data_IF_122474358024
#
_entry.id   IF_122474358024
#
_cell.length_a   1.000
_cell.length_b   1.000
_cell.length_c   1.000
_cell.angle_alpha   90.00
_cell.angle_beta   90.00
_cell.angle_gamma   90.00
#
_symmetry.space_group_name_H-M   'P 1'
#
loop_
_entity.id
_entity.type
_entity.pdbx_description
1 polymer ?
#
# COMPACT_ATOMS: atom_id res chain seq x y z
N UNK A 1 24.25 -2.59 -27.36
CA UNK A 1 23.55 -3.00 -26.63
C UNK A 1 22.02 -2.53 -26.43
N UNK A 2 20.93 -2.87 -26.55
CA UNK A 2 19.93 -1.95 -26.68
C UNK A 2 19.36 -1.87 -25.05
N UNK A 3 19.51 -0.59 -24.87
CA UNK A 3 18.58 -1.08 -23.24
C UNK A 3 17.25 -1.02 -23.13
N UNK A 4 16.47 -1.84 -23.06
CA UNK A 4 15.66 -2.24 -23.04
C UNK A 4 14.92 -1.71 -21.94
N UNK A 5 14.04 -0.07 -22.03
CA UNK A 5 13.64 0.60 -21.37
C UNK A 5 12.00 -0.17 -21.16
N UNK A 6 11.95 -0.66 -19.99
CA UNK A 6 10.56 -1.07 -18.99
C UNK A 6 9.80 0.01 -18.50
N UNK A 7 8.59 0.63 -18.86
CA UNK A 7 7.61 1.84 -18.72
C UNK A 7 7.23 1.39 -17.45
N UNK A 8 6.87 1.22 -16.16
CA UNK A 8 5.86 0.87 -15.02
C UNK A 8 5.14 2.17 -14.86
N UNK A 9 3.52 1.51 -14.82
CA UNK A 9 2.66 2.75 -14.53
C UNK A 9 2.27 2.63 -12.74
N UNK A 10 1.18 3.14 -12.43
CA UNK A 10 1.11 3.23 -10.92
C UNK A 10 0.42 2.13 -10.50
N UNK A 11 -0.24 1.22 -10.94
CA UNK A 11 -0.72 -0.14 -10.82
C UNK A 11 0.11 -0.99 -10.76
N UNK A 12 1.02 -1.13 -11.64
CA UNK A 12 2.18 -2.14 -11.51
C UNK A 12 3.59 -1.94 -10.67
N UNK A 13 3.58 -0.35 -10.52
CA UNK A 13 4.36 -0.23 -9.19
C UNK A 13 4.09 -0.66 -7.73
N UNK A 14 2.18 -0.31 -7.91
CA UNK A 14 1.21 -0.73 -6.71
C UNK A 14 1.76 -1.93 -6.02
N UNK A 15 1.24 -3.10 -7.30
CA UNK A 15 1.78 -4.22 -6.76
C UNK A 15 3.09 -4.61 -6.93
N UNK A 16 3.80 -4.30 -7.19
CA UNK A 16 5.46 -4.35 -7.06
C UNK A 16 5.63 -4.29 -5.43
N UNK A 17 5.32 -2.76 -5.13
CA UNK A 17 5.41 -2.96 -3.80
C UNK A 17 4.72 -3.71 -2.80
N UNK A 18 3.71 -4.09 -3.00
CA UNK A 18 2.84 -5.13 -2.25
C UNK A 18 3.48 -6.30 -2.24
N UNK A 19 3.44 -6.65 -3.82
CA UNK A 19 4.61 -8.03 -3.57
C UNK A 19 5.88 -7.93 -2.73
N UNK A 20 6.95 -7.05 -2.80
CA UNK A 20 8.14 -6.73 -1.92
C UNK A 20 7.79 -6.95 -0.41
N UNK A 21 6.33 -6.32 -0.21
CA UNK A 21 6.56 -6.33 1.01
C UNK A 21 6.02 -7.74 1.74
N UNK A 22 5.45 -8.47 1.03
CA UNK A 22 5.65 -9.79 1.84
C UNK A 22 7.11 -10.36 1.53
N UNK A 23 8.09 -10.29 0.89
CA UNK A 23 9.31 -10.70 0.84
C UNK A 23 10.12 -9.93 1.53
N UNK A 24 9.21 -8.98 2.23
CA UNK A 24 9.70 -8.60 3.83
C UNK A 24 9.12 -8.96 4.88
N UNK A 25 8.53 -9.55 4.80
CA UNK A 25 7.56 -10.52 5.83
C UNK A 25 8.60 -11.83 6.16
N UNK A 26 8.44 -12.59 4.79
CA UNK A 26 10.25 -13.31 5.17
C UNK A 26 11.12 -13.18 6.07
N UNK A 27 11.81 -11.74 5.51
CA UNK A 27 12.75 -11.16 5.90
C UNK A 27 12.89 -10.97 7.39
N UNK A 28 11.93 -10.27 7.63
CA UNK A 28 11.52 -10.17 8.98
C UNK A 28 11.19 -11.49 9.98
N UNK A 29 10.63 -12.62 9.92
CA UNK A 29 11.20 -13.83 10.50
C UNK A 29 12.40 -14.10 11.50
N UNK A 30 13.51 -13.49 10.16
CA UNK A 30 14.61 -14.17 10.58
C UNK A 30 15.24 -12.97 11.51
N UNK A 31 15.04 -11.80 10.66
CA UNK A 31 15.43 -10.36 11.16
C UNK A 31 14.17 -9.51 11.41
N UNK A 32 13.94 -9.81 12.69
CA UNK A 32 13.29 -8.45 13.30
C UNK A 32 12.99 -6.89 13.05
N UNK A 33 14.21 -6.35 12.45
CA UNK A 33 14.34 -5.45 12.19
C UNK A 33 13.94 -4.63 10.81
N UNK A 34 13.31 -5.95 10.21
CA UNK A 34 12.71 -6.29 8.94
C UNK A 34 11.44 -5.54 8.69
N UNK A 35 10.91 -6.39 9.86
CA UNK A 35 8.74 -5.82 9.98
C UNK A 35 9.03 -3.86 9.68
N UNK A 36 9.48 -2.95 9.89
CA UNK A 36 9.42 -1.71 9.35
C UNK A 36 9.25 -1.57 7.92
N UNK A 37 10.38 -2.42 7.44
CA UNK A 37 10.50 -2.51 5.68
C UNK A 37 9.14 -3.07 4.82
N UNK A 38 8.79 -4.13 5.64
CA UNK A 38 7.68 -4.86 5.14
C UNK A 38 6.35 -4.11 5.55
N UNK A 39 6.00 -3.20 6.11
CA UNK A 39 5.18 -2.37 6.65
C UNK A 39 5.15 -1.07 5.81
N UNK A 40 6.49 -0.51 5.39
CA UNK A 40 6.44 0.46 4.77
C UNK A 40 6.23 0.20 2.98
N UNK A 41 6.90 -1.10 2.67
CA UNK A 41 6.30 -1.02 1.24
C UNK A 41 4.86 -1.51 1.18
N UNK A 42 4.06 -1.95 1.92
CA UNK A 42 2.82 -2.47 1.81
C UNK A 42 1.86 -1.04 2.25
N UNK A 43 2.11 -0.18 2.42
CA UNK A 43 1.86 1.41 3.03
C UNK A 43 1.99 2.32 1.52
N UNK A 44 3.78 2.33 1.16
CA UNK A 44 3.93 2.58 -0.25
C UNK A 44 2.93 2.09 -1.49
N UNK A 45 2.57 0.30 -1.34
CA UNK A 45 1.18 0.35 -2.05
C UNK A 45 0.30 0.65 -2.46
N UNK A 46 -0.02 1.00 -1.16
CA UNK A 46 -1.29 1.45 -1.05
C UNK A 46 -1.45 2.82 -1.66
N UNK A 47 -0.24 3.83 -1.29
CA UNK A 47 -0.11 5.03 -1.80
C UNK A 47 -0.62 5.43 -3.24
N UNK A 48 0.24 3.98 -3.51
CA UNK A 48 0.22 4.28 -5.53
C UNK A 48 -0.98 3.76 -5.88
N UNK A 49 -1.59 2.75 -4.92
CA UNK A 49 -3.16 2.43 -5.45
C UNK A 49 -4.00 3.45 -5.38
N UNK A 50 -4.04 4.34 -4.38
CA UNK A 50 -4.74 5.51 -3.89
C UNK A 50 -4.90 6.82 -5.39
N UNK A 51 -3.09 6.83 -5.96
CA UNK A 51 -2.65 7.55 -6.69
C UNK A 51 -3.26 6.79 -8.07
N UNK A 52 -3.22 5.68 -8.48
CA UNK A 52 -3.79 5.15 -9.81
C UNK A 52 -5.29 5.87 -9.72
N UNK A 53 -6.23 5.40 -9.06
CA UNK A 53 -7.57 5.52 -8.52
C UNK A 53 -7.65 7.42 -8.71
N UNK A 54 -7.26 7.86 -7.89
CA UNK A 54 -7.35 9.65 -8.61
C UNK A 54 -6.59 9.80 -10.31
N UNK A 55 -5.64 9.05 -10.86
CA UNK A 55 -5.79 8.91 -12.54
C UNK A 55 -6.46 8.28 -13.25
N UNK A 56 -7.02 7.85 -12.86
CA UNK A 56 -8.43 7.24 -13.53
C UNK A 56 -9.49 7.80 -13.69
N UNK A 57 -9.82 8.73 -12.60
CA UNK A 57 -10.69 10.14 -13.12
C UNK A 57 -10.45 11.02 -13.56
N UNK A 58 -8.88 11.86 -13.04
CA UNK A 58 -7.95 12.28 -14.38
C UNK A 58 -6.63 12.91 -13.78
N UNK A 59 -6.03 12.41 -14.44
CA UNK A 59 -4.05 12.83 -14.45
C UNK A 59 -3.54 13.68 -13.69
N UNK A 60 -4.65 15.16 -14.00
CA UNK A 60 -4.66 16.23 -12.60
C UNK A 60 -4.20 15.97 -11.02
N UNK A 61 -5.19 14.77 -11.15
CA UNK A 61 -5.20 14.81 -9.61
C UNK A 61 -4.84 13.83 -8.77
N UNK A 62 -3.28 13.76 -9.26
CA UNK A 62 -2.06 13.28 -8.96
C UNK A 62 -0.78 14.30 -7.96
N UNK A 63 -1.52 15.38 -8.62
CA UNK A 63 -0.10 16.33 -7.91
C UNK A 63 -0.52 17.32 -6.77
N UNK A 64 -0.20 17.51 -6.05
CA UNK A 64 -0.40 18.24 -4.98
C UNK A 64 -1.10 19.59 -5.19
N UNK A 65 -0.70 20.56 -6.08
CA UNK A 65 -1.05 21.40 -6.92
C UNK A 65 -1.52 21.08 -8.65
N UNK A 66 -2.35 21.37 -8.60
CA UNK A 66 -3.36 21.33 -9.62
C UNK A 66 -3.16 22.22 -11.12
N UNK A 67 -2.79 23.72 -10.84
CA UNK A 67 -2.45 24.49 -10.85
C UNK A 67 -1.29 24.65 -11.62
N UNK A 68 -0.46 24.03 -10.20
CA UNK A 68 1.39 23.96 -10.92
C UNK A 68 2.03 22.39 -10.50
N UNK A 69 1.65 21.60 -11.74
CA UNK A 69 2.10 20.39 -11.09
C UNK A 69 3.28 19.73 -11.42
N UNK A 70 4.10 19.76 -9.52
CA UNK A 70 5.28 19.47 -9.58
C UNK A 70 5.66 18.38 -8.65
N UNK A 71 4.61 18.36 -7.77
CA UNK A 71 4.94 17.14 -6.92
C UNK A 71 3.63 16.23 -6.73
N UNK A 72 3.62 14.78 -6.47
CA UNK A 72 2.50 14.41 -6.40
C UNK A 72 2.07 13.96 -4.75
N UNK A 73 0.64 14.28 -4.71
CA UNK A 73 0.07 13.73 -3.44
C UNK A 73 0.57 13.06 -2.30
N UNK A 74 0.62 13.32 -1.26
CA UNK A 74 0.97 12.37 -0.09
C UNK A 74 0.06 11.58 -0.15
N UNK A 75 -0.11 9.94 0.69
CA UNK A 75 -1.26 9.16 0.87
C UNK A 75 -1.88 10.17 2.10
N UNK A 76 -2.13 11.04 2.75
CA UNK A 76 -3.12 11.85 3.27
C UNK A 76 -3.90 12.52 2.22
N UNK A 77 -2.60 13.53 1.51
CA UNK A 77 -4.14 14.19 0.13
C UNK A 77 -4.63 13.64 -0.31
N UNK A 78 -4.18 12.35 -0.78
CA UNK A 78 -4.48 11.23 -2.33
C UNK A 78 -5.88 10.83 -1.15
N UNK A 79 -6.32 10.34 0.24
CA UNK A 79 -7.32 9.63 0.62
C UNK A 79 -8.38 11.33 0.56
N UNK A 80 -7.95 12.69 1.34
CA UNK A 80 -8.74 13.55 1.39
C UNK A 80 -9.17 13.98 -0.09
N UNK A 81 -8.77 13.99 -1.32
CA UNK A 81 -9.00 13.95 -2.53
C UNK A 81 -9.99 12.79 -2.91
N UNK A 82 -9.69 11.71 -2.60
CA UNK A 82 -10.61 10.38 -3.57
C UNK A 82 -12.05 10.86 -2.17
N UNK A 83 -12.17 10.74 -1.18
CA UNK A 83 -13.09 11.25 -0.16
C UNK A 83 -13.78 11.96 -0.58
N UNK A 84 -13.35 13.24 -1.10
CA UNK A 84 -14.31 14.37 -1.94
C UNK A 84 -14.95 13.84 -3.63
N UNK A 85 -14.35 12.69 -4.08
CA UNK A 85 -14.69 12.66 -4.87
C UNK A 85 -15.80 11.20 -4.99
N UNK A 86 -16.99 11.85 -5.27
CA UNK A 86 -18.43 11.06 -4.54
C UNK A 86 -18.52 9.70 -5.29
N UNK A 87 -17.63 9.72 -6.37
CA UNK A 87 -17.59 8.20 -7.03
C UNK A 87 -16.68 7.33 -6.56
N UNK A 88 -16.57 7.38 -5.83
CA UNK A 88 -15.16 6.25 -4.68
C UNK A 88 -15.69 6.33 -3.19
N UNK A 89 -16.51 5.26 -2.96
CA UNK A 89 -16.40 5.31 -1.59
C UNK A 89 -15.68 4.10 -0.94
N UNK A 90 -15.54 5.69 -0.49
CA UNK A 90 -14.39 4.85 1.03
C UNK A 90 -15.04 5.52 2.19
N UNK A 91 -15.03 4.01 3.07
CA UNK A 91 -16.41 4.20 3.92
C UNK A 91 -15.32 4.87 5.47
N UNK A 92 -16.19 5.32 6.60
CA UNK A 92 -15.23 5.18 7.50
C UNK A 92 -14.57 4.37 8.36
N UNK A 93 -14.73 3.04 8.20
CA UNK A 93 -13.62 2.08 8.69
C UNK A 93 -12.81 2.16 7.89
N UNK A 94 -12.45 2.10 6.17
CA UNK A 94 -11.40 2.19 5.31
C UNK A 94 -10.76 3.23 5.77
N UNK A 95 -11.44 4.52 6.12
CA UNK A 95 -10.66 5.66 6.13
C UNK A 95 -9.65 5.94 7.50
N UNK A 96 -10.32 5.33 8.81
CA UNK A 96 -9.66 5.14 9.56
C UNK A 96 -8.23 4.59 9.72
N UNK A 97 -8.93 2.65 8.55
CA UNK A 97 -7.49 2.47 8.76
C UNK A 97 -6.88 2.93 7.52
N UNK A 98 -6.15 3.79 6.48
CA UNK A 98 -5.52 4.67 6.12
C UNK A 98 -5.18 5.57 6.70
N UNK A 99 -5.86 5.85 7.72
CA UNK A 99 -5.43 7.04 8.49
C UNK A 99 -4.69 6.59 9.90
N UNK A 100 -4.75 5.63 10.28
CA UNK A 100 -3.71 4.34 10.90
C UNK A 100 -2.47 4.52 10.15
N UNK A 101 -2.57 4.04 9.02
CA UNK A 101 -1.18 3.65 8.03
C UNK A 101 -0.48 4.75 8.54
N UNK A 102 -0.91 6.18 7.66
CA UNK A 102 -0.64 7.40 7.84
C UNK A 102 0.53 7.32 8.87
N UNK A 103 -0.29 7.55 10.15
CA UNK A 103 0.35 7.76 11.33
C UNK A 103 1.47 6.54 11.57
N UNK A 104 1.35 5.44 11.51
CA UNK A 104 2.54 4.17 11.35
C UNK A 104 3.26 4.55 10.27
N UNK A 105 3.44 4.92 9.16
CA UNK A 105 4.64 5.53 8.48
C UNK A 105 5.07 6.93 8.78
N UNK A 106 4.55 7.86 9.59
CA UNK A 106 5.23 8.95 10.12
C UNK A 106 6.57 8.55 11.49
N UNK A 107 5.66 7.77 12.21
CA UNK A 107 6.23 6.95 13.37
C UNK A 107 7.62 6.10 13.15
N UNK A 108 7.62 5.40 11.73
CA UNK A 108 8.41 4.48 11.33
C UNK A 108 9.87 5.63 10.91
N UNK A 109 9.39 6.40 9.99
CA UNK A 109 10.02 7.35 8.77
C UNK A 109 10.78 8.52 10.01
N UNK A 110 9.92 9.46 10.66
CA UNK A 110 10.45 10.51 10.93
C UNK A 110 10.18 10.28 12.60
N UNK A 111 10.29 9.61 13.41
CA UNK A 111 10.29 9.62 14.88
C UNK A 111 11.45 8.83 15.19
N UNK A 112 11.43 8.69 16.60
CA UNK A 112 12.10 7.43 17.48
C UNK A 112 10.71 6.85 17.80
N UNK A 113 10.60 5.53 17.43
CA UNK A 113 9.39 4.74 17.65
C UNK A 113 10.17 2.76 18.47
N UNK A 114 9.03 1.98 19.24
CA UNK A 114 9.32 0.93 19.66
C UNK A 114 8.21 -0.26 18.88
N UNK A 115 8.06 -0.68 18.67
CA UNK A 115 8.12 -2.15 18.11
C UNK A 115 8.33 -3.38 18.49
N UNK A 116 7.44 -4.40 18.74
CA UNK A 116 7.80 -5.32 18.77
C UNK A 116 7.47 -6.29 17.55
N UNK A 117 8.03 -7.33 17.46
CA UNK A 117 7.61 -8.67 16.34
C UNK A 117 6.09 -8.50 16.62
N UNK A 118 5.47 -9.31 17.49
CA UNK A 118 4.28 -9.41 17.53
C UNK A 118 3.25 -8.60 16.99
N UNK A 119 3.36 -7.19 17.52
CA UNK A 119 3.02 -5.87 17.16
C UNK A 119 3.12 -5.56 15.62
N UNK A 120 4.22 -5.93 15.18
CA UNK A 120 4.34 -5.60 13.84
C UNK A 120 3.84 -6.63 12.90
N UNK A 121 3.50 -7.73 13.47
CA UNK A 121 2.99 -9.16 12.44
C UNK A 121 1.28 -8.63 12.28
N UNK A 122 0.93 -8.50 13.32
CA UNK A 122 -0.65 -7.78 13.86
C UNK A 122 -0.70 -6.52 13.03
N UNK A 123 -0.13 -5.37 12.93
CA UNK A 123 -0.32 -4.46 12.29
C UNK A 123 -0.22 -4.45 10.66
N UNK A 124 0.72 -5.39 10.35
CA UNK A 124 1.53 -5.96 8.84
C UNK A 124 -0.27 -6.94 8.51
N UNK A 125 -0.67 -7.92 9.16
CA UNK A 125 -1.83 -8.92 9.02
C UNK A 125 -3.21 -7.83 8.36
N UNK A 126 -3.60 -6.64 9.48
CA UNK A 126 -4.20 -6.14 9.45
C UNK A 126 -4.38 -5.35 8.21
N UNK A 127 -3.26 -4.11 7.81
CA UNK A 127 -3.06 -3.76 6.67
C UNK A 127 -3.28 -4.46 5.37
N UNK A 128 -2.27 -5.79 5.32
CA UNK A 128 -3.07 -6.69 4.15
C UNK A 128 -3.76 -7.11 3.69
N UNK A 129 -4.51 -7.41 5.34
CA UNK A 129 -6.30 -7.91 5.13
C UNK A 129 -7.17 -6.80 4.68
N UNK A 130 -6.71 -5.72 4.84
CA UNK A 130 -7.38 -4.42 4.38
C UNK A 130 -7.07 -4.05 2.40
N UNK A 131 -5.72 -3.98 1.68
CA UNK A 131 -5.22 -4.12 1.15
C UNK A 131 -5.98 -5.26 -0.12
N UNK A 132 -5.75 -6.17 0.71
CA UNK A 132 -6.77 -7.44 -0.35
C UNK A 132 -7.85 -6.74 -0.98
N UNK A 133 -8.75 -6.21 0.11
CA UNK A 133 -10.40 -6.01 0.06
C UNK A 133 -10.14 -5.02 -0.46
N UNK A 134 -9.43 -4.15 -0.43
CA UNK A 134 -9.39 -2.68 -1.15
C UNK A 134 -9.19 -2.76 -3.08
N UNK A 135 -7.80 -3.77 -2.80
CA UNK A 135 -7.82 -4.32 -4.34
C UNK A 135 -8.64 -4.43 -5.05
N UNK A 136 -9.29 -5.42 -4.44
CA UNK A 136 -10.89 -6.41 -5.20
C UNK A 136 -11.79 -5.24 -5.56
N UNK A 137 -11.97 -4.86 -4.14
CA UNK A 137 -13.57 -3.73 -4.23
C UNK A 137 -12.97 -2.37 -5.15
N UNK A 138 -11.86 -1.57 -5.47
CA UNK A 138 -11.54 -0.63 -6.21
C UNK A 138 -10.86 -1.10 -8.13
N UNK A 139 -10.19 -2.31 -7.28
CA UNK A 139 -9.56 -2.43 -8.60
C UNK A 139 -10.17 -3.76 -9.73
N UNK A 140 -10.81 -4.18 -8.97
CA UNK A 140 -11.87 -5.31 -9.55
C UNK A 140 -10.77 -6.59 -9.76
N UNK A 141 -9.87 -7.00 -9.43
CA UNK A 141 -8.93 -7.74 -9.58
C UNK A 141 -8.51 -8.23 -8.25
N UNK A 142 -7.75 -9.67 -7.74
CA UNK A 142 -7.20 -10.04 -6.73
C UNK A 142 -6.03 -10.15 -6.84
N UNK A 143 -5.55 -10.33 -5.56
CA UNK A 143 -3.63 -10.13 -5.03
C UNK A 143 -3.27 -10.72 -5.73
N UNK A 144 -3.82 -11.88 -5.42
CA UNK A 144 -2.99 -13.26 -5.81
C UNK A 144 -2.66 -13.39 -7.63
N UNK A 145 -3.34 -12.57 -8.06
CA UNK A 145 -3.09 -12.50 -9.24
C UNK A 145 -1.37 -11.59 -10.11
N UNK A 146 -1.23 -10.81 -8.84
CA UNK A 146 -0.17 -9.99 -9.18
C UNK A 146 0.61 -10.33 -7.84
N UNK A 147 0.99 -11.55 -7.37
CA UNK A 147 1.84 -12.19 -6.24
C UNK A 147 2.68 -13.53 -7.00
N UNK A 148 3.77 -13.27 -6.95
CA UNK A 148 4.55 -14.49 -7.82
C UNK A 148 4.77 -15.37 -6.96
N UNK A 149 4.27 -16.85 -7.52
CA UNK A 149 3.69 -18.15 -7.79
C UNK A 149 5.27 -18.63 -6.03
N UNK A 150 5.94 -18.40 -6.08
CA UNK A 150 6.93 -18.57 -4.85
C UNK A 150 6.29 -18.05 -3.74
N UNK A 151 5.71 -16.93 -3.57
CA UNK A 151 4.76 -16.31 -2.44
C UNK A 151 3.90 -16.94 -1.98
N UNK A 152 3.28 -17.53 -2.69
CA UNK A 152 1.58 -18.20 -2.18
C UNK A 152 1.46 -18.81 -1.01
N UNK A 153 2.45 -19.43 -0.73
CA UNK A 153 2.15 -20.28 0.40
C UNK A 153 2.18 -19.18 1.93
N UNK A 154 3.28 -17.96 1.57
CA UNK A 154 3.15 -16.82 2.45
C UNK A 154 2.18 -16.38 2.74
N UNK A 155 1.24 -15.97 1.49
CA UNK A 155 0.37 -15.31 1.46
C UNK A 155 -0.73 -15.88 1.85
N UNK A 156 -1.09 -17.12 1.22
CA UNK A 156 -2.42 -17.95 2.43
C UNK A 156 -1.86 -18.13 3.78
N UNK A 157 -1.01 -18.06 4.24
CA UNK A 157 -0.26 -18.34 5.55
C UNK A 157 -1.16 -17.18 6.14
N UNK A 158 -0.81 -15.52 5.43
CA UNK A 158 -1.13 -14.38 5.80
C UNK A 158 -2.61 -14.41 5.99
N UNK A 159 -3.47 -14.38 4.84
CA UNK A 159 -4.84 -14.73 4.43
C UNK A 159 -5.48 -15.63 5.70
N UNK A 160 -4.88 -16.58 6.14
CA UNK A 160 -5.24 -17.60 7.47
C UNK A 160 -5.59 -16.58 8.37
N UNK A 161 -4.87 -15.66 8.55
CA UNK A 161 -4.88 -14.71 10.12
C UNK A 161 -6.15 -13.66 9.94
N UNK A 162 -6.49 -13.53 8.64
CA UNK A 162 -7.77 -12.35 8.65
C UNK A 162 -8.83 -13.23 9.47
N UNK A 163 -9.77 -11.93 10.12
CA UNK A 163 -10.38 -11.79 11.23
C UNK A 163 -12.41 -11.23 10.31
#
# INVERSE_FOLDING_TARGET
MDVFERKFDLLENASNFIEESIYDVERARDKPNKWPFAILHLIQGLELLIKHLLASHHKILVYENIDNPKNTVSLQQGLDRLIALDSVNIDIKEKQIIIRAIKFRNNIVHYEYNLNEKQAESIYCKLFEFIHFFYRKHINSDLQNIIDQELWYLEAELLSKFN
#
